data_IF_347678944401
#
_entry.id   IF_347678944401
#
_cell.length_a   1.000
_cell.length_b   1.000
_cell.length_c   1.000
_cell.angle_alpha   90.00
_cell.angle_beta   90.00
_cell.angle_gamma   90.00
#
_symmetry.space_group_name_H-M   'P 1'
#
loop_
_entity.id
_entity.type
_entity.pdbx_description
1 polymer ?
#
# COMPACT_ATOMS: atom_id res chain seq x y z
N UNK A 1 -8.62 -5.06 4.14
CA UNK A 1 -7.93 -3.98 4.04
C UNK A 1 -6.71 -4.48 2.77
N UNK A 2 -6.48 -3.96 1.77
CA UNK A 2 -6.10 -4.51 0.92
C UNK A 2 -4.38 -4.06 0.98
N UNK A 3 -3.93 -3.53 2.00
CA UNK A 3 -2.09 -3.54 2.45
C UNK A 3 -2.50 -4.37 3.83
N UNK A 4 -1.05 -5.27 3.53
CA UNK A 4 -0.69 -6.02 4.57
C UNK A 4 0.75 -5.47 4.70
N UNK A 5 1.64 -5.91 5.36
CA UNK A 5 3.27 -6.30 5.96
C UNK A 5 3.70 -7.68 5.74
N UNK A 6 4.46 -7.77 4.97
CA UNK A 6 5.80 -8.75 5.25
C UNK A 6 7.37 -8.39 5.80
N UNK A 7 7.90 -9.75 6.09
CA UNK A 7 9.04 -9.40 6.72
C UNK A 7 9.79 -10.16 5.51
N UNK A 8 11.00 -9.64 5.10
CA UNK A 8 12.18 -10.22 4.11
C UNK A 8 13.04 -11.03 4.15
N UNK A 9 13.86 -11.20 3.45
CA UNK A 9 14.92 -12.27 4.43
C UNK A 9 15.79 -11.44 5.25
N UNK A 10 15.88 -10.43 5.37
CA UNK A 10 17.20 -9.68 6.05
C UNK A 10 16.18 -9.46 7.18
N UNK A 11 15.06 -9.61 7.21
CA UNK A 11 14.63 -9.27 8.73
C UNK A 11 13.82 -7.41 8.52
N UNK A 12 13.85 -6.86 7.70
CA UNK A 12 13.18 -5.47 7.22
C UNK A 12 11.70 -5.84 6.60
N UNK A 13 10.80 -5.38 6.98
CA UNK A 13 9.51 -5.14 6.43
C UNK A 13 9.29 -4.04 5.18
N UNK A 14 8.29 -5.06 4.43
CA UNK A 14 7.40 -4.32 3.23
C UNK A 14 6.33 -4.28 3.23
N UNK A 15 5.82 -3.15 2.53
CA UNK A 15 4.37 -3.03 2.57
C UNK A 15 3.73 -3.30 1.45
N UNK A 16 2.69 -4.27 0.87
CA UNK A 16 2.31 -4.48 -0.29
C UNK A 16 1.12 -4.93 -0.24
N UNK A 17 0.32 -4.83 -1.62
CA UNK A 17 -1.43 -4.73 -1.56
C UNK A 17 -1.75 -6.51 -1.84
N UNK A 18 -2.07 -6.59 -0.61
CA UNK A 18 -2.58 -8.40 -0.90
C UNK A 18 -3.09 -8.87 -1.71
N UNK A 19 -4.17 -7.89 -3.04
CA UNK A 19 -4.82 -8.74 -3.63
C UNK A 19 -4.22 -8.49 -4.62
N UNK A 20 -2.57 -7.63 -5.23
CA UNK A 20 -1.68 -8.01 -6.70
C UNK A 20 -0.70 -9.11 -6.08
N UNK A 21 -0.33 -8.63 -4.36
CA UNK A 21 0.89 -9.18 -3.87
C UNK A 21 2.23 -8.40 -4.36
N UNK A 22 2.28 -7.33 -4.67
CA UNK A 22 2.80 -5.68 -5.31
C UNK A 22 3.50 -5.31 -4.09
N UNK A 23 4.56 -4.75 -3.98
CA UNK A 23 5.06 -3.70 -3.34
C UNK A 23 4.17 -2.53 -3.14
N UNK A 24 3.95 -2.04 -2.24
CA UNK A 24 3.57 -0.39 -2.63
C UNK A 24 4.36 0.20 -2.99
N UNK A 25 4.51 1.61 -4.14
CA UNK A 25 5.02 2.37 -4.37
C UNK A 25 4.50 3.80 -3.84
N UNK A 26 5.03 4.78 -3.29
CA UNK A 26 5.04 5.70 -2.86
C UNK A 26 6.05 6.77 -2.93
N UNK A 27 5.32 7.81 -4.02
CA UNK A 27 6.43 8.85 -4.53
C UNK A 27 7.70 8.66 -5.29
N UNK A 28 7.42 7.61 -6.17
CA UNK A 28 8.14 6.91 -6.50
C UNK A 28 9.25 5.61 -5.71
N UNK A 29 8.87 5.39 -4.31
CA UNK A 29 9.65 4.71 -3.87
C UNK A 29 8.91 3.52 -3.13
N UNK A 30 9.70 2.39 -3.43
CA UNK A 30 8.83 1.14 -2.63
C UNK A 30 8.93 1.40 -1.14
N UNK A 31 7.80 0.78 -0.54
CA UNK A 31 7.77 0.76 1.11
C UNK A 31 8.10 -0.63 1.45
N UNK A 32 9.30 -0.62 1.52
CA UNK A 32 10.66 -1.93 2.01
C UNK A 32 11.69 -1.08 3.14
N UNK A 33 12.19 -2.18 2.90
CA UNK A 33 12.84 -1.52 4.05
C UNK A 33 12.97 -1.00 5.47
N UNK A 34 11.82 -1.53 5.77
CA UNK A 34 11.16 -0.85 6.94
C UNK A 34 11.29 -1.84 8.36
N UNK A 35 11.04 -1.05 9.28
CA UNK A 35 10.94 -1.76 10.42
C UNK A 35 9.38 -2.33 10.67
N UNK A 36 8.82 -2.78 11.38
CA UNK A 36 7.53 -3.43 11.94
C UNK A 36 7.05 -2.14 12.15
N UNK A 37 7.57 -1.42 13.08
CA UNK A 37 6.64 0.17 13.36
C UNK A 37 6.31 0.87 12.26
N UNK A 38 7.22 1.16 11.18
CA UNK A 38 7.13 1.91 9.97
C UNK A 38 6.41 1.51 9.35
N UNK A 39 6.02 0.12 9.30
CA UNK A 39 5.34 -0.82 8.39
C UNK A 39 3.74 -0.55 8.86
N UNK A 40 3.57 -0.61 9.98
CA UNK A 40 2.48 -0.63 10.49
C UNK A 40 1.82 0.91 10.17
N UNK A 41 2.93 1.74 10.25
CA UNK A 41 2.24 3.51 10.01
C UNK A 41 1.74 3.47 8.71
N UNK A 42 2.93 3.49 7.97
CA UNK A 42 2.40 3.05 6.29
C UNK A 42 1.10 2.70 6.21
N UNK A 43 0.47 1.31 6.44
CA UNK A 43 -0.19 0.79 6.39
C UNK A 43 -1.37 1.42 6.65
N UNK A 44 -1.30 2.25 7.99
CA UNK A 44 -2.31 3.27 8.76
C UNK A 44 -2.70 4.13 7.44
N UNK A 45 -1.69 4.74 7.43
CA UNK A 45 -1.99 5.72 6.23
C UNK A 45 -2.72 5.97 4.87
N UNK A 46 -2.24 5.00 4.24
CA UNK A 46 -2.69 3.88 2.86
C UNK A 46 -4.17 3.85 3.29
N UNK A 47 -4.46 3.67 4.56
CA UNK A 47 -5.92 2.92 4.83
C UNK A 47 -6.57 4.13 4.76
N UNK A 48 -6.12 5.28 5.46
CA UNK A 48 -6.67 6.22 5.71
C UNK A 48 -6.84 7.67 4.53
N UNK A 49 -5.92 7.10 3.37
CA UNK A 49 -5.46 8.14 2.35
C UNK A 49 -4.87 9.17 2.71
N UNK A 50 -4.09 9.08 3.64
CA UNK A 50 -2.79 10.00 4.46
C UNK A 50 -1.98 9.91 2.70
N UNK A 51 -1.55 8.40 2.55
CA UNK A 51 -0.40 8.36 1.26
C UNK A 51 -1.09 7.66 0.39
N UNK A 52 -0.99 7.80 -0.56
CA UNK A 52 -1.26 7.18 -2.21
C UNK A 52 -0.25 6.64 -2.98
N UNK A 53 -0.77 5.40 -3.16
CA UNK A 53 -0.01 4.69 -3.94
C UNK A 53 0.41 4.74 -5.83
N UNK A 54 1.52 4.72 -6.17
CA UNK A 54 2.00 5.31 -7.42
C UNK A 54 1.57 4.37 -8.21
N UNK A 55 1.50 3.04 -7.71
CA UNK A 55 1.47 1.61 -8.61
C UNK A 55 -0.05 0.63 -8.48
N UNK A 56 -0.88 1.11 -7.68
CA UNK A 56 -1.97 0.58 -7.20
C UNK A 56 -2.99 1.44 -7.28
N UNK A 57 -3.82 0.74 -8.53
CA UNK A 57 -5.48 2.00 -8.62
C UNK A 57 -6.05 2.42 -7.34
N UNK A 58 -6.75 3.24 -7.28
CA UNK A 58 -7.12 4.02 -6.05
C UNK A 58 -8.41 2.90 -5.71
N UNK A 59 -9.48 2.80 -6.97
CA UNK A 59 -10.22 1.95 -7.31
C UNK A 59 -10.65 0.54 -6.67
N UNK A 60 -9.07 -0.32 -6.58
CA UNK A 60 -8.79 -1.67 -5.74
C UNK A 60 -8.41 -1.35 -4.29
N UNK A 61 -7.86 -0.52 -3.95
CA UNK A 61 -7.75 0.21 -2.71
C UNK A 61 -8.73 0.49 -1.98
N UNK A 62 -9.83 1.46 -2.56
CA UNK A 62 -11.29 1.73 -2.04
C UNK A 62 -12.20 0.85 -1.78
N UNK A 63 -12.14 -0.20 -2.70
CA UNK A 63 -13.13 -1.49 -3.18
C UNK A 63 -14.25 -1.01 -3.88
N UNK A 64 -14.34 0.10 -4.53
CA UNK A 64 -15.55 0.68 -5.33
C UNK A 64 -15.24 1.32 -6.63
N UNK A 65 -16.28 1.33 -7.52
CA UNK A 65 -16.44 1.45 -8.83
C UNK A 65 -15.66 3.11 -8.96
N UNK A 66 -15.04 3.32 -10.09
CA UNK A 66 -14.60 5.09 -10.31
C UNK A 66 -16.34 5.56 -11.19
N UNK A 67 -16.77 5.85 -10.46
CA UNK A 67 -18.27 6.71 -11.48
C UNK A 67 -17.83 7.34 -12.54
N UNK A 68 -17.60 7.95 -12.40
CA UNK A 68 -17.84 8.33 -12.65
C UNK A 68 -17.72 8.88 -13.14
N UNK A 69 -17.41 8.71 -13.18
CA UNK A 69 -17.95 9.54 -13.91
C UNK A 69 -18.02 9.88 -14.10
N UNK A 70 -17.92 9.68 -14.52
CA UNK A 70 -18.09 10.92 -14.90
C UNK A 70 -18.22 10.62 -15.03
N UNK A 71 -17.87 10.37 -15.02
CA UNK A 71 -18.20 10.63 -15.27
C UNK A 71 -18.78 11.11 -15.58
#
# INVERSE_FOLDING_TARGET
>A
MPFDKRQDSEGLWEVYDSESGEAVVVGGLPLSGLDESEADEAIEKLNRGDLTSDNIPETVRSGWPPTKDGL
#
